data_IF_578363080657
#
_entry.id   IF_578363080657
#
_cell.length_a   1.000
_cell.length_b   1.000
_cell.length_c   1.000
_cell.angle_alpha   90.00
_cell.angle_beta   90.00
_cell.angle_gamma   90.00
#
_symmetry.space_group_name_H-M   'P 1'
#
loop_
_entity.id
_entity.type
_entity.pdbx_description
1 polymer ?
#
# COMPACT_ATOMS: atom_id res chain seq x y z
N UNK A 1 -26.03 0.50 52.61
CA UNK A 1 -25.06 -1.18 51.90
C UNK A 1 -25.66 -0.39 50.54
N UNK A 2 -24.29 0.88 50.24
CA UNK A 2 -23.75 1.24 49.36
C UNK A 2 -22.67 1.13 48.58
N UNK A 3 -23.18 0.39 47.67
CA UNK A 3 -21.47 -0.12 47.07
C UNK A 3 -21.26 0.86 45.88
N UNK A 4 -20.46 1.76 46.39
CA UNK A 4 -20.04 2.66 45.85
C UNK A 4 -19.00 2.54 44.58
N UNK A 5 -19.49 1.48 43.81
CA UNK A 5 -18.35 1.09 42.42
C UNK A 5 -17.58 2.58 42.49
N UNK A 6 -16.13 2.53 42.58
CA UNK A 6 -15.66 3.30 42.32
C UNK A 6 -14.80 2.76 40.39
N UNK A 7 -15.27 3.71 39.91
CA UNK A 7 -15.18 3.63 38.64
C UNK A 7 -13.61 4.25 38.05
N UNK A 8 -13.03 3.54 38.16
CA UNK A 8 -11.11 3.68 37.90
C UNK A 8 -10.94 3.91 36.77
N UNK A 9 -10.81 5.47 36.40
CA UNK A 9 -10.49 5.49 35.20
C UNK A 9 -9.47 5.16 34.43
N UNK A 10 -9.17 4.49 33.63
CA UNK A 10 -7.89 3.97 32.89
C UNK A 10 -7.14 5.13 32.32
N UNK A 11 -5.86 6.06 33.26
CA UNK A 11 -5.83 6.75 32.44
C UNK A 11 -4.16 6.38 31.52
N UNK A 12 -4.70 6.05 29.87
CA UNK A 12 -3.80 5.63 29.14
C UNK A 12 -2.52 6.44 28.97
N UNK A 13 -1.09 6.42 29.42
CA UNK A 13 -0.31 7.37 28.34
C UNK A 13 -0.08 6.93 27.07
N UNK A 14 0.08 7.88 26.58
CA UNK A 14 0.93 7.47 25.07
C UNK A 14 2.40 7.78 24.70
N UNK A 15 2.75 7.05 24.41
CA UNK A 15 4.71 7.31 23.69
C UNK A 15 4.84 7.29 22.80
N UNK A 16 4.91 8.84 22.39
CA UNK A 16 4.75 8.92 20.48
C UNK A 16 6.51 8.77 20.15
N UNK A 17 6.85 8.45 19.36
CA UNK A 17 7.80 8.02 18.73
C UNK A 17 7.53 8.20 17.28
N UNK A 18 8.83 8.56 16.39
CA UNK A 18 9.04 8.72 15.03
C UNK A 18 9.63 7.63 14.17
N UNK A 19 9.11 6.74 13.53
CA UNK A 19 10.32 5.26 12.89
C UNK A 19 10.71 5.86 12.02
N UNK A 20 12.43 5.15 11.89
CA UNK A 20 13.19 5.35 11.33
C UNK A 20 13.05 5.04 9.76
N UNK A 21 12.89 5.94 9.02
CA UNK A 21 12.56 5.60 7.49
C UNK A 21 13.86 5.65 6.52
N UNK A 22 14.10 4.46 5.69
CA UNK A 22 15.09 4.48 4.98
C UNK A 22 14.44 4.48 3.19
N UNK A 23 14.95 5.54 2.50
CA UNK A 23 14.24 5.57 1.06
C UNK A 23 15.29 5.23 -0.07
N UNK A 24 14.56 4.30 -0.66
CA UNK A 24 15.75 3.96 -1.74
C UNK A 24 14.98 4.46 -2.95
N UNK A 25 15.69 4.85 -3.89
CA UNK A 25 15.67 5.14 -5.43
C UNK A 25 16.27 3.90 -6.21
N UNK A 26 15.03 3.41 -7.06
CA UNK A 26 15.52 2.09 -7.80
C UNK A 26 14.87 3.07 -9.40
N UNK A 27 15.79 2.44 -10.33
CA UNK A 27 14.71 3.13 -12.47
C UNK A 27 13.13 3.06 -12.05
N UNK A 28 12.41 2.01 -11.18
CA UNK A 28 11.42 1.35 -12.24
C UNK A 28 10.09 1.87 -10.70
N UNK A 29 10.81 1.76 -9.36
CA UNK A 29 10.56 2.16 -8.08
C UNK A 29 11.21 2.88 -7.64
N UNK A 30 10.11 3.98 -6.22
CA UNK A 30 10.85 3.78 -5.61
C UNK A 30 10.24 3.24 -3.79
N UNK A 31 11.35 3.59 -2.73
CA UNK A 31 11.15 2.28 -1.43
C UNK A 31 11.31 2.92 -0.08
N UNK A 32 9.78 3.29 0.42
CA UNK A 32 10.22 3.49 1.53
C UNK A 32 10.53 2.16 2.44
N UNK A 33 11.36 1.88 3.20
CA UNK A 33 11.70 0.65 4.24
C UNK A 33 11.57 1.54 6.10
N UNK A 34 10.59 1.00 6.59
CA UNK A 34 10.46 1.48 8.05
C UNK A 34 10.30 0.35 9.04
N UNK A 35 11.35 -0.38 9.56
CA UNK A 35 11.57 -0.85 11.02
C UNK A 35 10.57 -0.35 12.00
N UNK A 36 9.63 -1.33 11.81
CA UNK A 36 8.57 -1.38 12.96
C UNK A 36 8.45 -2.37 14.21
N UNK A 37 9.80 -2.87 14.93
CA UNK A 37 9.85 -3.84 15.33
C UNK A 37 9.11 -3.63 16.62
N UNK A 38 8.37 -5.10 16.62
CA UNK A 38 6.97 -5.37 17.54
C UNK A 38 5.96 -4.72 17.88
N UNK A 39 5.51 -4.30 16.10
CA UNK A 39 4.51 -3.78 15.82
C UNK A 39 3.89 -5.36 15.05
N UNK A 40 2.43 -5.42 15.46
CA UNK A 40 2.22 -6.67 14.49
C UNK A 40 1.01 -5.90 13.39
N UNK A 41 0.80 -6.52 12.21
CA UNK A 41 0.36 -5.89 11.25
C UNK A 41 -1.26 -5.43 11.20
N UNK A 42 -2.02 -5.54 12.38
CA UNK A 42 -3.24 -5.26 12.78
C UNK A 42 -3.19 -4.04 13.95
N UNK A 43 -1.83 -3.84 14.23
CA UNK A 43 -1.87 -2.70 15.39
C UNK A 43 -1.04 -1.28 14.77
N UNK A 44 -1.23 -1.22 13.21
CA UNK A 44 -1.22 0.16 12.02
C UNK A 44 -1.96 -0.55 11.06
N UNK A 45 -1.82 0.83 10.47
CA UNK A 45 -2.47 1.15 8.97
C UNK A 45 -1.66 2.27 8.19
N UNK A 46 -1.68 1.63 6.96
CA UNK A 46 -1.36 2.73 5.36
C UNK A 46 -2.06 3.25 4.92
N UNK A 47 -2.67 4.41 4.90
CA UNK A 47 -3.53 5.13 4.17
C UNK A 47 -3.24 6.14 3.10
N UNK A 48 -3.34 5.87 1.48
CA UNK A 48 -3.21 6.29 0.86
C UNK A 48 -4.32 7.98 0.73
N UNK A 49 -4.04 8.95 0.43
CA UNK A 49 -4.75 10.05 0.37
C UNK A 49 -4.69 10.60 -1.15
N UNK A 50 -5.69 9.93 -2.13
CA UNK A 50 -5.23 10.89 -3.32
C UNK A 50 -4.89 12.19 -3.65
N UNK A 51 -6.51 12.89 -2.84
CA UNK A 51 -6.57 14.31 -3.23
C UNK A 51 -5.40 15.10 -2.36
N UNK A 52 -4.51 14.65 -1.38
CA UNK A 52 -3.64 15.10 -1.15
C UNK A 52 -2.03 14.63 -1.19
N UNK A 53 -2.08 13.76 -2.32
CA UNK A 53 -1.16 13.45 -3.00
C UNK A 53 -0.26 12.97 -1.62
N UNK A 54 -0.97 11.98 -0.14
CA UNK A 54 0.13 11.29 0.19
C UNK A 54 -0.41 10.40 1.00
N UNK A 55 0.97 9.37 1.29
CA UNK A 55 0.72 8.05 2.11
C UNK A 55 0.63 8.11 3.85
N UNK A 56 -0.60 8.09 4.45
CA UNK A 56 -0.52 8.33 6.05
C UNK A 56 0.08 6.51 6.68
N UNK A 57 0.91 6.50 7.38
CA UNK A 57 1.09 5.53 8.14
C UNK A 57 1.35 5.96 9.48
N UNK A 58 0.00 5.01 10.23
CA UNK A 58 0.20 5.24 12.34
C UNK A 58 -0.38 4.27 12.25
N UNK A 59 0.23 3.95 13.99
CA UNK A 59 0.36 2.34 14.61
C UNK A 59 0.03 2.65 15.63
N UNK A 60 -0.42 1.99 16.67
CA UNK A 60 -0.19 1.79 18.25
C UNK A 60 -0.59 0.04 18.63
N UNK A 61 0.01 0.18 20.17
CA UNK A 61 0.68 -1.09 20.57
C UNK A 61 0.61 -0.93 21.75
N UNK A 62 0.34 -1.70 22.83
CA UNK A 62 0.30 -1.29 24.33
C UNK A 62 1.83 -2.09 24.31
N UNK A 63 2.50 -1.39 25.35
CA UNK A 63 3.41 -1.75 25.91
C UNK A 63 3.77 -2.37 27.34
N UNK A 64 3.20 -2.08 28.52
CA UNK A 64 2.69 -2.47 29.73
C UNK A 64 1.85 -1.54 30.67
N UNK A 65 1.15 -2.17 31.54
CA UNK A 65 -0.09 -1.56 31.87
C UNK A 65 -0.92 -1.16 31.26
N UNK A 66 -1.01 0.84 31.67
CA UNK A 66 -1.24 0.99 30.91
C UNK A 66 -1.16 1.92 29.44
N UNK A 67 0.40 1.85 29.18
CA UNK A 67 1.43 2.35 28.35
C UNK A 67 1.44 1.85 27.24
N UNK A 68 0.82 3.22 25.95
CA UNK A 68 0.80 2.64 24.49
C UNK A 68 2.25 3.50 23.75
N UNK A 69 2.40 2.91 23.04
CA UNK A 69 3.11 3.49 21.71
C UNK A 69 2.61 3.44 20.98
N UNK A 70 2.86 5.19 20.29
CA UNK A 70 2.12 5.34 19.22
C UNK A 70 2.98 5.67 17.65
N UNK A 71 3.11 6.11 16.55
CA UNK A 71 3.52 6.41 15.44
C UNK A 71 2.41 6.99 15.12
N UNK A 72 2.87 8.15 13.97
CA UNK A 72 2.11 8.85 13.14
C UNK A 72 3.05 9.55 11.98
N UNK A 73 3.18 9.27 10.93
CA UNK A 73 4.16 9.78 9.70
C UNK A 73 3.50 9.87 8.29
N UNK A 74 3.58 10.77 7.74
CA UNK A 74 2.86 11.08 6.49
C UNK A 74 4.45 11.65 5.44
N UNK A 75 3.98 10.94 4.08
CA UNK A 75 4.77 11.25 3.23
C UNK A 75 3.89 11.69 1.73
N UNK A 76 4.56 12.54 1.18
CA UNK A 76 4.26 12.92 -0.49
C UNK A 76 4.38 12.12 -1.25
N UNK A 77 3.33 11.12 -2.21
CA UNK A 77 3.55 10.95 -3.17
C UNK A 77 2.65 11.22 -4.52
N UNK A 78 3.56 12.43 -4.97
CA UNK A 78 3.00 13.60 -6.04
C UNK A 78 2.68 12.57 -7.02
N UNK A 79 1.41 12.74 -7.81
CA UNK A 79 0.56 11.99 -8.86
C UNK A 79 1.44 11.81 -10.25
N UNK A 80 2.04 13.09 -10.62
CA UNK A 80 2.53 13.85 -11.68
C UNK A 80 4.36 12.28 -11.43
N UNK A 81 4.52 12.06 -10.82
CA UNK A 81 5.89 11.35 -10.22
C UNK A 81 5.54 9.91 -9.84
N UNK A 82 4.11 9.28 -9.22
CA UNK A 82 4.15 8.03 -8.94
C UNK A 82 3.02 7.66 -9.56
N UNK A 83 2.90 6.05 -9.96
CA UNK A 83 1.55 5.82 -10.38
C UNK A 83 0.88 5.32 -8.90
N UNK A 84 -0.12 6.08 -8.46
CA UNK A 84 -0.80 5.68 -7.11
C UNK A 84 -1.17 4.71 -7.17
N UNK A 85 -1.89 3.97 -8.68
CA UNK A 85 -2.81 2.87 -8.02
C UNK A 85 -1.93 1.93 -8.00
N UNK A 86 -1.25 2.03 -8.41
CA UNK A 86 0.00 0.66 -8.66
C UNK A 86 0.53 0.49 -6.83
N UNK A 87 0.89 1.32 -6.53
CA UNK A 87 1.24 1.57 -5.34
C UNK A 87 1.42 0.10 -4.38
N UNK A 88 2.28 -0.31 -3.43
CA UNK A 88 1.88 -1.64 -2.66
C UNK A 88 2.96 -1.23 -1.34
N UNK A 89 2.20 -1.82 -0.43
CA UNK A 89 2.69 -2.18 0.86
C UNK A 89 3.20 -3.24 1.20
N UNK A 90 4.03 -3.98 1.89
CA UNK A 90 4.03 -4.97 2.37
C UNK A 90 5.11 -5.46 4.00
N UNK A 91 4.21 -5.84 4.79
CA UNK A 91 5.01 -6.30 5.93
C UNK A 91 5.31 -7.40 6.43
N UNK A 92 6.56 -7.10 6.20
CA UNK A 92 7.42 -8.76 7.10
C UNK A 92 8.49 -8.62 7.79
N UNK A 93 8.99 -9.33 8.65
CA UNK A 93 10.04 -9.32 9.65
C UNK A 93 10.59 -7.63 10.09
N UNK A 94 9.49 -7.74 10.90
CA UNK A 94 9.25 -5.99 11.41
C UNK A 94 9.59 -5.46 10.23
N UNK A 95 9.19 -5.29 9.10
CA UNK A 95 9.87 -3.85 8.55
C UNK A 95 8.26 -3.71 7.51
N UNK A 96 8.18 -2.74 7.10
CA UNK A 96 7.00 -2.39 6.23
C UNK A 96 7.58 -1.50 5.31
N UNK A 97 7.43 -1.95 3.91
CA UNK A 97 8.02 -1.68 2.82
C UNK A 97 7.40 -1.31 1.83
N UNK A 98 7.25 0.06 1.78
CA UNK A 98 6.07 0.99 0.66
C UNK A 98 6.64 1.67 -0.76
N UNK A 99 6.13 0.34 -1.69
CA UNK A 99 6.56 0.40 -3.25
C UNK A 99 6.15 1.62 -3.60
N UNK A 100 6.53 2.57 -4.24
CA UNK A 100 6.43 3.44 -4.94
C UNK A 100 6.48 3.65 -7.08
N UNK A 101 5.50 2.74 -7.36
CA UNK A 101 5.62 2.86 -9.04
C UNK A 101 6.32 4.44 -9.73
N UNK A 102 7.03 4.67 -10.20
CA UNK A 102 7.73 5.76 -11.47
C UNK A 102 6.56 5.79 -12.55
N UNK A 103 6.13 6.83 -13.02
CA UNK A 103 5.69 6.59 -14.13
C UNK A 103 6.74 7.06 -15.06
N UNK A 104 6.48 6.04 -16.30
CA UNK A 104 7.29 6.17 -17.48
C UNK A 104 7.70 7.54 -17.53
N UNK A 105 8.72 8.59 -18.27
CA UNK A 105 8.34 9.39 -19.19
C UNK A 105 7.36 9.38 -20.08
N UNK A 106 6.30 9.63 -21.02
CA UNK A 106 5.99 9.61 -21.76
C UNK A 106 6.59 10.28 -22.88
N UNK A 107 7.22 10.00 -23.99
CA UNK A 107 8.28 10.38 -24.72
C UNK A 107 7.23 10.49 -26.18
N UNK A 108 6.46 11.81 -25.82
CA UNK A 108 5.43 11.93 -27.01
C UNK A 108 6.35 13.57 -27.21
N UNK A 109 7.65 13.40 -27.94
CA UNK A 109 8.53 14.23 -28.41
C UNK A 109 9.33 13.81 -29.30
N UNK A 110 9.23 12.23 -29.97
CA UNK A 110 10.32 12.46 -31.06
C UNK A 110 9.49 12.10 -32.16
N UNK A 111 9.78 13.25 -33.35
CA UNK A 111 9.40 13.04 -34.87
C UNK A 111 10.41 12.14 -35.21
N UNK A 112 9.81 11.40 -36.83
CA UNK A 112 10.68 10.67 -37.76
C UNK A 112 11.69 9.84 -37.75
N UNK A 113 11.60 8.37 -37.83
CA UNK A 113 11.54 8.18 -39.43
C UNK A 113 10.79 6.97 -39.70
N UNK A 114 10.44 6.82 -40.43
CA UNK A 114 9.80 5.60 -41.41
C UNK A 114 10.29 4.51 -41.51
N UNK A 115 9.82 3.32 -40.73
CA UNK A 115 10.16 2.00 -40.98
C UNK A 115 8.94 1.25 -41.19
N UNK A 116 8.03 1.56 -42.50
CA UNK A 116 7.18 1.29 -43.25
C UNK A 116 7.46 -0.47 -43.46
N UNK A 117 6.91 -1.53 -42.30
CA UNK A 117 6.85 -3.03 -42.99
C UNK A 117 6.28 -3.80 -41.64
N UNK A 118 5.35 -4.29 -41.49
CA UNK A 118 4.27 -5.28 -42.96
C UNK A 118 3.20 -5.49 -41.79
N UNK A 119 1.87 -5.57 -42.08
CA UNK A 119 0.24 -6.04 -41.59
C UNK A 119 0.18 -5.72 -40.65
N UNK A 120 -0.77 -4.78 -40.07
CA UNK A 120 -2.12 -5.14 -39.92
C UNK A 120 -3.58 -4.63 -40.60
N UNK A 121 -3.57 -5.97 -41.28
CA UNK A 121 -5.06 -6.16 -41.99
C UNK A 121 -5.14 -6.73 -41.24
N UNK A 122 -6.22 -6.50 -40.35
CA UNK A 122 -7.62 -7.70 -40.17
C UNK A 122 -9.03 -6.71 -39.68
N UNK A 123 -9.87 -6.32 -40.65
CA UNK A 123 -11.12 -6.04 -40.36
C UNK A 123 -11.67 -7.26 -40.25
N UNK A 124 -11.81 -7.07 -38.29
CA UNK A 124 -12.89 -8.20 -37.86
C UNK A 124 -14.23 -7.73 -38.24
N UNK A 125 -14.77 -9.01 -38.71
CA UNK A 125 -16.27 -9.57 -38.82
C UNK A 125 -16.25 -10.93 -38.64
N UNK A 126 -17.13 -11.42 -37.36
CA UNK A 126 -17.53 -12.55 -36.96
C UNK A 126 -17.03 -14.14 -36.86
N UNK A 127 -16.06 -14.51 -35.93
CA UNK A 127 -16.38 -15.82 -35.89
C UNK A 127 -14.74 -16.30 -36.52
N UNK A 128 -13.74 -16.74 -35.47
CA UNK A 128 -12.54 -17.91 -35.89
C UNK A 128 -11.73 -17.90 -35.09
N UNK A 129 -11.50 -18.47 -33.76
CA UNK A 129 -10.56 -19.35 -33.30
C UNK A 129 -9.50 -19.20 -34.21
N UNK A 130 -8.24 -19.02 -33.07
CA UNK A 130 -7.21 -19.64 -33.00
C UNK A 130 -6.48 -19.87 -31.54
N UNK A 131 -5.92 -21.48 -31.59
CA UNK A 131 -5.60 -22.02 -30.81
C UNK A 131 -3.88 -21.92 -30.88
N UNK A 132 -3.72 -21.22 -29.96
CA UNK A 132 -1.91 -21.28 -29.57
C UNK A 132 -2.05 -22.20 -28.06
N UNK A 133 -1.40 -23.62 -28.40
CA UNK A 133 -0.76 -24.66 -27.66
C UNK A 133 0.63 -24.39 -27.24
N UNK A 134 0.61 -23.78 -25.58
CA UNK A 134 2.42 -23.56 -25.41
C UNK A 134 1.59 -24.52 -23.85
N UNK A 135 2.03 -25.88 -24.00
CA UNK A 135 2.38 -26.62 -22.99
C UNK A 135 4.02 -26.18 -22.03
N UNK A 136 3.52 -27.36 -21.04
CA UNK A 136 4.80 -26.95 -20.07
C UNK A 136 4.79 -26.15 -19.18
N UNK A 137 4.39 -25.94 -18.39
CA UNK A 137 4.13 -26.49 -16.88
C UNK A 137 5.39 -26.80 -16.10
N UNK A 138 5.65 -25.50 -15.17
CA UNK A 138 5.94 -25.96 -13.67
C UNK A 138 5.26 -24.71 -13.00
N UNK A 139 4.32 -24.30 -12.03
CA UNK A 139 4.35 -25.39 -10.44
C UNK A 139 4.73 -24.52 -9.59
N UNK A 140 3.79 -23.87 -9.27
CA UNK A 140 3.44 -23.36 -7.73
C UNK A 140 2.46 -22.81 -7.51
N UNK A 141 1.80 -24.18 -6.76
CA UNK A 141 0.51 -23.64 -5.90
C UNK A 141 0.90 -23.22 -4.80
N UNK A 142 -0.40 -22.64 -3.84
CA UNK A 142 -0.47 -21.69 -3.06
C UNK A 142 0.02 -20.30 -2.84
N UNK A 143 -1.25 -20.09 -2.19
CA UNK A 143 -1.16 -18.38 -1.83
C UNK A 143 -2.27 -17.35 -2.22
N UNK A 144 -3.18 -17.05 -1.47
CA UNK A 144 -4.21 -16.36 -2.08
C UNK A 144 -4.03 -15.25 -2.13
N UNK A 145 -4.65 -14.43 -3.38
CA UNK A 145 -4.59 -12.70 -3.13
C UNK A 145 -5.54 -12.43 -2.60
N UNK A 146 -5.56 -11.68 -1.19
CA UNK A 146 -6.11 -11.33 -0.67
C UNK A 146 -5.67 -9.18 -0.99
N UNK A 147 -6.83 -9.19 -2.00
CA UNK A 147 -6.93 -7.75 -2.21
C UNK A 147 -6.92 -6.83 -0.92
N UNK A 148 -6.39 -6.33 -0.12
CA UNK A 148 -6.57 -5.09 1.03
C UNK A 148 -6.52 -4.06 -0.01
N UNK A 149 -7.58 -3.27 -0.78
CA UNK A 149 -8.23 -2.32 -0.99
C UNK A 149 -8.45 -1.64 0.50
N UNK A 150 -7.49 -0.73 0.73
CA UNK A 150 -8.40 0.43 2.01
C UNK A 150 -9.63 0.74 1.62
N UNK A 151 -10.96 -0.15 2.08
CA UNK A 151 -12.10 0.30 2.28
C UNK A 151 -12.27 1.15 3.50
N UNK A 152 -12.81 2.36 3.58
CA UNK A 152 -12.88 3.21 4.35
C UNK A 152 -13.67 2.65 5.55
N UNK A 153 -13.23 2.12 6.58
CA UNK A 153 -13.82 1.73 8.00
C UNK A 153 -14.54 2.64 8.23
N UNK A 154 -16.48 2.59 7.85
CA UNK A 154 -16.98 3.57 7.94
C UNK A 154 -17.92 2.86 9.46
N UNK A 155 -17.17 3.45 10.59
CA UNK A 155 -18.05 3.43 12.08
C UNK A 155 -19.11 4.56 12.10
N UNK A 156 -20.19 2.94 11.77
CA UNK A 156 -21.57 3.82 12.15
C UNK A 156 -21.50 3.34 13.30
N UNK A 157 -21.29 4.84 14.82
CA UNK A 157 -21.33 5.21 15.77
C UNK A 157 -22.95 4.91 16.12
N UNK A 158 -23.90 3.70 16.43
CA UNK A 158 -24.84 3.93 16.73
C UNK A 158 -24.73 4.22 18.43
N UNK A 159 -25.49 5.61 18.50
CA UNK A 159 -25.48 6.28 19.74
C UNK A 159 -27.17 6.15 20.36
N UNK A 160 -27.54 5.27 21.30
CA UNK A 160 -28.58 5.50 21.84
C UNK A 160 -29.89 5.27 22.14
#
# INVERSE_FOLDING_TARGET
MDSNGEVVSIISSYEDFMPYCKFQREEQYDTYQIPLHGFKIAQFNVCLNDEKETIKIEGQRPLDGTRWSRFRQEFKVPCDVYNTKDLHARFGNGVLSIRLPKKKPSNDASDSVVNKSLLLRLKTSKMAILRIAVAVVVGVAVGGYVIFKCLPSKHAIEKH
#
